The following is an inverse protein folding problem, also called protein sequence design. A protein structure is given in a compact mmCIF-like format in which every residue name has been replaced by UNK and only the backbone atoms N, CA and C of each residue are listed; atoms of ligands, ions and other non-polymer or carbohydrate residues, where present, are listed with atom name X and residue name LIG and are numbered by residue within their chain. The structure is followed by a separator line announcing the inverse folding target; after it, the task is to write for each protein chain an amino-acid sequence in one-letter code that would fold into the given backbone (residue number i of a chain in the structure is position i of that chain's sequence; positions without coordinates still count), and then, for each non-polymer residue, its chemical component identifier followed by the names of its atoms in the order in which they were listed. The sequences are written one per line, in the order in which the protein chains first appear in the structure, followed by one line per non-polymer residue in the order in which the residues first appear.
data_IF_211078097803
#
_entry.id   IF_211078097803
#
_cell.length_a   1.000
_cell.length_b   1.000
_cell.length_c   1.000
_cell.angle_alpha   90.00
_cell.angle_beta   90.00
_cell.angle_gamma   90.00
#
_symmetry.space_group_name_H-M   'P 1'
#
loop_
_entity.id
_entity.type
_entity.pdbx_description
1 polymer ?
#
# COMPACT_ATOMS: atom_id res chain seq x y z
N UNK A 1 -9.71 8.37 26.26
CA UNK A 1 -9.52 9.13 25.60
C UNK A 1 -9.79 8.78 23.58
N UNK A 2 -10.84 9.59 23.19
CA UNK A 2 -11.15 9.32 21.77
C UNK A 2 -9.38 10.21 21.29
N UNK A 3 -8.87 9.25 20.00
CA UNK A 3 -7.74 10.37 19.32
C UNK A 3 -8.17 11.27 18.93
N UNK A 4 -7.17 12.16 19.32
CA UNK A 4 -7.50 13.80 18.56
C UNK A 4 -6.86 13.77 16.90
N UNK A 5 -7.66 14.73 16.49
CA UNK A 5 -7.48 15.30 15.02
C UNK A 5 -6.53 16.51 15.55
N UNK A 6 -5.93 16.84 14.23
CA UNK A 6 -4.59 18.27 14.46
C UNK A 6 -5.99 19.03 14.04
N UNK A 7 -5.53 20.25 14.98
CA UNK A 7 -6.80 21.58 14.65
C UNK A 7 -6.74 22.32 13.03
N UNK A 8 -5.69 21.99 12.34
CA UNK A 8 -5.89 22.31 10.79
C UNK A 8 -6.34 21.73 10.16
N UNK A 9 -7.37 20.27 10.36
CA UNK A 9 -7.89 19.14 9.55
C UNK A 9 -8.98 19.78 9.57
N UNK A 10 -9.98 19.95 10.78
CA UNK A 10 -11.23 20.38 10.94
C UNK A 10 -11.84 22.02 10.04
N UNK A 11 -10.68 22.35 8.80
CA UNK A 11 -11.07 23.66 8.03
C UNK A 11 -11.90 23.13 6.80
N UNK A 12 -13.11 23.13 6.96
CA UNK A 12 -13.78 23.58 5.42
C UNK A 12 -13.83 22.93 4.29
N UNK A 13 -14.22 21.69 4.28
CA UNK A 13 -14.91 21.01 2.70
C UNK A 13 -16.38 21.61 2.44
N UNK A 14 -16.61 22.59 1.15
CA UNK A 14 -17.97 23.34 0.79
C UNK A 14 -18.44 23.19 -0.09
N UNK A 15 -19.72 22.48 -0.86
CA UNK A 15 -20.53 23.31 -1.43
C UNK A 15 -20.90 22.46 -2.78
N UNK A 16 -22.36 22.40 -2.91
CA UNK A 16 -22.91 21.50 -3.97
C UNK A 16 -22.57 22.60 -5.54
N UNK A 17 -21.91 21.82 -6.30
CA UNK A 17 -22.14 22.39 -7.51
C UNK A 17 -23.07 20.71 -8.68
N UNK A 18 -24.11 21.35 -9.10
CA UNK A 18 -25.05 20.38 -10.08
C UNK A 18 -23.40 19.54 -10.63
N UNK A 19 -23.54 18.38 -10.58
CA UNK A 19 -22.67 16.87 -11.36
C UNK A 19 -23.04 16.28 -12.48
N UNK A 20 -22.27 15.72 -13.22
CA UNK A 20 -22.50 14.86 -14.21
C UNK A 20 -22.29 13.18 -12.86
N UNK A 21 -23.41 13.04 -12.40
CA UNK A 21 -23.45 11.31 -11.45
C UNK A 21 -23.72 10.56 -12.34
N UNK A 22 -23.56 9.56 -11.61
CA UNK A 22 -23.83 8.09 -12.31
C UNK A 22 -25.03 7.78 -12.20
N UNK A 23 -25.68 7.68 -13.70
CA UNK A 23 -26.93 7.24 -13.34
C UNK A 23 -27.41 6.28 -12.37
N UNK A 24 -29.11 5.85 -11.77
CA UNK A 24 -29.53 4.76 -10.84
C UNK A 24 -29.30 3.98 -11.00
N UNK A 25 -29.01 3.11 -12.20
CA UNK A 25 -28.31 1.37 -12.75
C UNK A 25 -27.01 1.51 -12.60
N UNK A 26 -26.29 2.40 -12.47
CA UNK A 26 -24.80 2.44 -12.32
C UNK A 26 -24.62 2.00 -10.63
N UNK A 27 -25.28 3.25 -9.82
CA UNK A 27 -25.33 3.64 -8.31
C UNK A 27 -25.32 2.69 -8.14
N UNK A 28 -26.51 1.57 -8.58
CA UNK A 28 -26.57 0.62 -7.47
C UNK A 28 -26.06 -0.88 -7.57
N UNK A 29 -25.34 -0.90 -8.88
CA UNK A 29 -24.08 -1.74 -9.36
C UNK A 29 -22.58 -1.39 -8.45
N UNK A 30 -22.62 -0.06 -7.98
CA UNK A 30 -21.68 0.30 -7.49
C UNK A 30 -22.02 -0.32 -5.83
N UNK A 31 -22.99 0.11 -5.51
CA UNK A 31 -23.84 -0.48 -3.86
C UNK A 31 -23.71 -1.88 -3.84
N UNK A 32 -24.07 -2.36 -5.03
CA UNK A 32 -24.07 -3.99 -4.88
C UNK A 32 -22.89 -4.98 -4.81
N UNK A 33 -21.55 -4.23 -5.61
CA UNK A 33 -20.50 -4.64 -5.51
C UNK A 33 -19.95 -4.40 -3.99
N UNK A 34 -20.01 -2.94 -3.22
CA UNK A 34 -19.69 -2.82 -2.22
C UNK A 34 -20.46 -4.03 -0.93
N UNK A 35 -21.46 -3.98 -1.32
CA UNK A 35 -22.51 -4.94 -0.26
C UNK A 35 -22.01 -6.22 -0.25
N UNK A 36 -21.87 -6.90 -1.61
CA UNK A 36 -21.18 -8.36 -2.10
C UNK A 36 -19.84 -8.84 -1.66
N UNK A 37 -19.33 -7.23 -2.11
CA UNK A 37 -17.59 -8.11 -2.05
C UNK A 37 -16.60 -7.25 -1.24
N UNK A 38 -16.68 -5.97 -1.14
CA UNK A 38 -15.78 -5.15 -0.31
C UNK A 38 -16.45 -5.25 0.69
N UNK A 39 -17.83 -4.43 1.49
CA UNK A 39 -17.59 -5.05 3.08
C UNK A 39 -17.40 -5.98 3.66
N UNK A 40 -17.82 -7.14 3.22
CA UNK A 40 -17.52 -8.53 4.00
C UNK A 40 -15.84 -8.70 3.36
N UNK A 41 -15.37 -8.65 2.07
CA UNK A 41 -13.90 -8.86 2.50
C UNK A 41 -13.21 -7.81 3.82
N UNK A 42 -13.43 -6.42 3.79
CA UNK A 42 -12.81 -5.41 4.60
C UNK A 42 -13.06 -6.08 5.90
N UNK A 43 -14.29 -6.00 6.04
CA UNK A 43 -14.70 -6.46 7.60
C UNK A 43 -13.99 -8.06 8.03
N UNK A 44 -14.03 -8.48 7.44
CA UNK A 44 -13.15 -10.23 7.71
C UNK A 44 -11.80 -9.74 7.96
N UNK A 45 -11.38 -8.61 7.35
CA UNK A 45 -9.58 -8.24 6.95
C UNK A 45 -9.07 -7.47 8.17
N UNK A 46 -10.22 -6.27 8.45
CA UNK A 46 -9.43 -5.22 9.18
C UNK A 46 -10.50 -5.14 10.48
N UNK A 47 -11.41 -6.17 10.50
CA UNK A 47 -13.00 -5.66 11.88
C UNK A 47 -13.67 -5.27 11.12
N UNK A 48 -15.30 -4.99 11.93
CA UNK A 48 -16.23 -4.15 11.20
C UNK A 48 -15.81 -2.75 11.21
N UNK A 49 -16.55 -1.88 10.82
CA UNK A 49 -17.08 -0.63 10.74
C UNK A 49 -17.09 -0.27 12.28
N UNK A 50 -17.60 0.81 12.55
CA UNK A 50 -18.22 1.89 12.88
C UNK A 50 -19.33 2.31 12.84
N UNK A 51 -20.44 2.72 13.63
CA UNK A 51 -21.96 3.20 13.58
C UNK A 51 -22.42 4.03 14.10
N UNK A 52 -21.32 5.25 13.90
CA UNK A 52 -21.73 6.66 14.94
C UNK A 52 -23.14 7.46 15.12
N UNK A 53 -23.73 7.16 13.93
CA UNK A 53 -24.69 8.23 13.29
C UNK A 53 -25.94 7.54 13.83
N UNK A 54 -25.93 5.66 14.15
CA UNK A 54 -26.36 4.61 14.50
C UNK A 54 -27.94 4.21 13.47
N UNK A 55 -27.29 4.41 11.96
CA UNK A 55 -28.26 4.66 10.68
C UNK A 55 -27.86 3.23 10.12
N UNK A 56 -26.79 2.19 10.48
CA UNK A 56 -26.01 1.04 9.87
C UNK A 56 -25.80 1.18 8.30
N UNK A 57 -25.23 2.49 7.96
CA UNK A 57 -24.83 2.77 6.56
C UNK A 57 -23.53 3.09 6.17
N UNK A 58 -23.39 2.96 5.47
CA UNK A 58 -21.86 3.76 5.09
C UNK A 58 -22.37 4.67 3.80
N UNK A 59 -21.70 5.78 3.72
CA UNK A 59 -21.68 6.65 3.01
C UNK A 59 -20.84 6.85 1.65
N UNK A 60 -21.07 6.64 0.29
CA UNK A 60 -20.05 6.93 -0.83
C UNK A 60 -20.59 8.23 -1.55
N UNK A 61 -19.50 9.02 -1.27
CA UNK A 61 -20.30 10.79 -1.26
C UNK A 61 -19.22 10.62 -2.68
N UNK A 62 -19.84 11.04 -4.12
CA UNK A 62 -19.52 11.11 -5.58
C UNK A 62 -19.42 12.74 -5.78
N UNK A 63 -18.02 13.44 -5.38
CA UNK A 63 -18.01 15.01 -5.76
C UNK A 63 -17.36 15.78 -6.63
N UNK A 64 -17.76 16.15 -7.67
CA UNK A 64 -16.29 17.01 -8.29
C UNK A 64 -15.58 17.84 -7.59
N UNK A 65 -15.90 18.52 -6.15
CA UNK A 65 -14.84 18.76 -5.75
C UNK A 65 -13.70 17.81 -5.46
N UNK A 66 -13.77 16.68 -5.49
CA UNK A 66 -12.66 15.72 -5.17
C UNK A 66 -12.12 15.71 -6.36
N UNK A 67 -12.48 15.97 -7.61
CA UNK A 67 -11.84 16.28 -8.99
C UNK A 67 -10.63 17.51 -9.03
N UNK A 68 -11.33 18.69 -8.20
CA UNK A 68 -10.33 19.45 -8.23
C UNK A 68 -9.19 19.60 -7.13
N UNK A 69 -9.28 18.64 -6.51
CA UNK A 69 -7.93 18.31 -5.41
C UNK A 69 -6.29 18.00 -6.36
N UNK A 70 -7.18 17.64 -7.65
CA UNK A 70 -6.17 17.51 -8.79
C UNK A 70 -6.38 18.14 -9.63
N UNK A 71 -5.25 19.24 -9.84
CA UNK A 71 -5.07 20.78 -11.06
C UNK A 71 -4.96 19.53 -12.27
N UNK A 72 -5.27 20.64 -13.44
CA UNK A 72 -5.40 20.07 -14.67
C UNK A 72 -4.25 19.90 -14.88
N UNK A 73 -3.75 19.01 -15.75
CA UNK A 73 -2.44 18.62 -16.57
C UNK A 73 -1.40 18.08 -15.37
N UNK A 74 -1.64 18.02 -14.45
CA UNK A 74 -0.88 16.81 -13.34
C UNK A 74 -0.32 15.70 -13.71
N UNK A 75 1.07 15.51 -13.60
CA UNK A 75 1.88 14.54 -14.22
C UNK A 75 1.90 13.71 -13.12
N UNK A 76 1.60 12.47 -12.62
CA UNK A 76 1.61 11.41 -11.82
C UNK A 76 0.22 10.85 -10.87
N UNK A 77 0.50 11.11 -10.05
CA UNK A 77 -0.70 10.94 -8.99
C UNK A 77 -2.41 11.55 -9.15
N UNK A 78 -3.17 11.24 -8.99
CA UNK A 78 -4.46 11.84 -8.69
C UNK A 78 -5.19 11.85 -7.49
N UNK A 79 -6.17 12.18 -6.86
CA UNK A 79 -6.85 12.13 -5.92
C UNK A 79 -8.04 11.29 -6.22
N UNK A 80 -8.18 9.69 -5.92
CA UNK A 80 -9.28 8.85 -6.76
C UNK A 80 -10.36 9.65 -5.20
N UNK A 81 -9.68 9.35 -4.07
CA UNK A 81 -10.76 9.98 -3.17
C UNK A 81 -10.05 9.92 -1.85
N UNK A 82 -10.42 9.96 -0.65
CA UNK A 82 -10.30 10.22 0.85
C UNK A 82 -11.28 9.80 1.94
N UNK A 83 -10.92 9.47 2.69
CA UNK A 83 -11.49 9.25 3.72
C UNK A 83 -11.08 10.61 5.19
N UNK A 84 -12.49 11.48 5.97
CA UNK A 84 -11.76 12.01 6.69
C UNK A 84 -11.69 11.52 8.02
N UNK A 85 -11.41 11.37 8.87
CA UNK A 85 -11.63 10.79 10.30
C UNK A 85 -12.22 11.68 11.34
N UNK A 86 -11.88 12.96 11.01
CA UNK A 86 -12.65 13.85 11.26
C UNK A 86 -14.51 14.43 11.79
N UNK A 87 -14.91 13.05 10.24
CA UNK A 87 -16.73 12.91 10.88
C UNK A 87 -16.75 11.64 11.96
N UNK A 88 -16.20 11.12 12.26
CA UNK A 88 -16.24 10.48 13.66
C UNK A 88 -16.91 11.74 14.41
N UNK A 89 -16.11 12.61 14.60
CA UNK A 89 -16.12 13.78 15.86
C UNK A 89 -17.48 14.34 15.84
N UNK A 90 -18.17 14.60 16.60
CA UNK A 90 -19.17 15.69 17.57
C UNK A 90 -19.24 16.98 16.96
N UNK A 91 -19.61 18.13 16.08
CA UNK A 91 -19.58 19.09 15.23
C UNK A 91 -19.26 20.35 16.97
N UNK A 92 -19.67 20.07 17.75
CA UNK A 92 -19.37 20.39 18.72
C UNK A 92 -18.46 20.23 19.98
N UNK A 93 -17.40 19.85 20.31
CA UNK A 93 -16.81 19.58 21.42
C UNK A 93 -17.57 18.88 23.01
N UNK A 94 -17.39 17.86 23.53
CA UNK A 94 -17.94 17.45 24.87
C UNK A 94 -16.42 16.98 25.88
N UNK A 95 -16.71 16.64 27.04
CA UNK A 95 -16.04 16.11 27.63
C UNK A 95 -15.62 14.63 26.97
N UNK A 96 -15.96 14.15 26.33
CA UNK A 96 -15.50 12.53 25.93
C UNK A 96 -15.00 12.70 24.65
N UNK A 97 -15.58 13.75 23.51
CA UNK A 97 -14.57 14.01 22.16
C UNK A 97 -14.44 15.66 22.17
N UNK A 98 -13.22 15.89 21.37
CA UNK A 98 -13.00 17.24 20.47
C UNK A 98 -14.25 17.47 19.34
N UNK A 99 -14.36 18.49 19.37
CA UNK A 99 -15.14 19.09 18.49
C UNK A 99 -14.71 19.02 16.94
N UNK A 100 -15.26 19.03 15.76
CA UNK A 100 -14.76 18.76 14.64
C UNK A 100 -16.24 19.92 13.86
N UNK A 101 -16.14 21.33 13.70
CA UNK A 101 -17.02 21.91 13.11
C UNK A 101 -17.59 21.49 11.92
N UNK A 102 -16.99 20.80 10.94
CA UNK A 102 -16.79 20.67 9.94
C UNK A 102 -17.47 18.80 9.36
N UNK A 103 -17.47 18.13 10.47
CA UNK A 103 -17.65 16.89 10.69
C UNK A 103 -18.96 16.98 9.94
N UNK A 104 -19.56 15.65 9.32
CA UNK A 104 -20.79 14.98 8.66
C UNK A 104 -21.11 13.85 9.99
N UNK A 105 -20.80 13.54 11.18
CA UNK A 105 -21.26 12.42 12.44
C UNK A 105 -21.86 11.63 11.83
N UNK A 106 -21.16 10.96 10.64
CA UNK A 106 -21.57 9.99 10.11
C UNK A 106 -19.99 8.86 9.51
N UNK A 107 -20.18 7.65 9.18
CA UNK A 107 -19.24 6.73 8.08
C UNK A 107 -19.25 7.46 6.97
N UNK A 108 -18.56 8.32 6.49
CA UNK A 108 -18.68 8.50 5.02
C UNK A 108 -17.27 8.89 4.66
N UNK A 109 -16.87 8.14 3.20
CA UNK A 109 -16.02 9.12 2.53
C UNK A 109 -16.03 9.30 1.06
N UNK A 110 -15.21 9.99 0.57
CA UNK A 110 -14.99 10.95 -0.70
C UNK A 110 -14.46 10.64 -1.69
N UNK A 111 -15.39 10.51 -2.99
CA UNK A 111 -14.97 10.30 -4.13
C UNK A 111 -14.98 11.18 -5.69
N UNK A 112 -13.98 10.64 -6.30
CA UNK A 112 -13.94 11.78 -7.63
C UNK A 112 -15.22 11.45 -8.10
N UNK A 113 -15.84 11.91 -8.85
CA UNK A 113 -17.44 12.30 -10.17
C UNK A 113 -16.89 11.74 -11.51
N UNK A 114 -17.65 11.52 -11.72
CA UNK A 114 -17.40 11.16 -13.63
C UNK A 114 -17.42 13.06 -13.84
N UNK A 115 -16.30 13.50 -14.89
CA UNK A 115 -16.59 14.49 -15.90
C UNK A 115 -15.86 14.42 -16.53
N UNK A 116 -17.21 14.52 -17.77
CA UNK A 116 -16.37 14.10 -19.18
C UNK A 116 -16.54 15.50 -19.77
N UNK A 117 -16.16 16.52 -19.05
CA UNK A 117 -16.61 17.76 -20.04
C UNK A 117 -14.92 18.47 -19.28
N UNK A 118 -14.34 17.77 -18.43
CA UNK A 118 -13.26 18.31 -17.20
C UNK A 118 -13.74 19.66 -16.74
N UNK A 119 -15.18 20.08 -15.99
CA UNK A 119 -15.28 21.19 -15.70
C UNK A 119 -14.94 20.63 -14.33
N UNK A 120 -14.23 19.93 -13.51
CA UNK A 120 -13.95 20.28 -12.08
C UNK A 120 -12.06 19.78 -12.11
N UNK A 121 -11.86 19.54 -13.51
CA UNK A 121 -10.69 19.15 -13.20
C UNK A 121 -10.08 18.66 -14.79
N UNK A 122 -9.32 17.44 -14.53
CA UNK A 122 -9.40 16.66 -15.76
C UNK A 122 -10.21 15.97 -16.19
N UNK A 123 -10.39 15.61 -17.64
CA UNK A 123 -11.72 15.20 -18.24
C UNK A 123 -11.52 13.66 -17.60
N UNK A 124 -12.72 13.01 -17.36
CA UNK A 124 -12.96 11.44 -16.71
C UNK A 124 -14.12 11.32 -16.93
N UNK A 125 -14.41 10.26 -17.76
CA UNK A 125 -15.56 9.23 -18.49
C UNK A 125 -16.16 8.60 -17.39
N UNK A 126 -17.35 8.59 -17.70
CA UNK A 126 -18.22 7.58 -16.45
C UNK A 126 -17.50 6.24 -16.18
N UNK A 127 -16.94 5.58 -17.68
CA UNK A 127 -16.56 4.38 -17.49
C UNK A 127 -14.96 4.38 -16.76
N UNK A 128 -14.54 5.01 -16.95
CA UNK A 128 -12.93 5.06 -16.46
C UNK A 128 -13.01 5.99 -14.74
N UNK A 129 -13.94 6.54 -14.43
CA UNK A 129 -14.35 6.80 -12.67
C UNK A 129 -15.04 5.33 -11.91
N UNK A 130 -15.92 4.51 -13.15
CA UNK A 130 -16.42 3.47 -12.27
C UNK A 130 -15.26 2.22 -12.58
N UNK A 131 -14.11 2.27 -12.95
CA UNK A 131 -13.26 1.15 -12.69
C UNK A 131 -12.22 1.56 -12.14
N UNK A 132 -12.05 2.98 -12.52
CA UNK A 132 -10.74 3.10 -10.98
C UNK A 132 -11.44 3.09 -9.65
N UNK A 133 -12.95 3.81 -9.47
CA UNK A 133 -13.56 3.99 -8.25
C UNK A 133 -13.72 2.21 -7.13
N UNK A 134 -13.42 1.08 -7.69
CA UNK A 134 -14.05 0.27 -7.13
C UNK A 134 -12.26 -0.33 -6.27
N UNK A 135 -11.40 -0.11 -6.38
CA UNK A 135 -10.17 0.09 -5.53
C UNK A 135 -10.03 1.24 -4.65
N UNK A 136 -10.55 2.13 -4.96
CA UNK A 136 -10.56 3.86 -4.37
C UNK A 136 -11.55 3.02 -3.36
N UNK A 137 -12.84 2.82 -3.44
CA UNK A 137 -13.62 2.21 -2.21
C UNK A 137 -12.75 1.41 -1.26
N UNK A 138 -12.31 0.22 -1.69
CA UNK A 138 -11.42 -0.84 -0.97
C UNK A 138 -10.67 0.15 -0.13
N UNK A 139 -9.79 0.59 -0.36
CA UNK A 139 -8.77 1.53 0.33
C UNK A 139 -9.31 2.88 1.01
N UNK A 140 -10.54 3.27 0.88
CA UNK A 140 -10.99 4.33 2.21
C UNK A 140 -11.73 3.70 2.66
N UNK A 141 -12.66 2.93 2.35
CA UNK A 141 -13.47 1.75 3.28
C UNK A 141 -12.36 1.29 4.62
N UNK A 142 -11.45 1.15 3.80
CA UNK A 142 -10.56 0.40 5.07
C UNK A 142 -9.88 1.14 5.80
N UNK A 143 -9.41 2.79 5.43
CA UNK A 143 -9.05 3.91 6.37
C UNK A 143 -10.28 3.98 7.30
N UNK A 144 -11.77 4.20 6.85
CA UNK A 144 -13.02 4.31 7.62
C UNK A 144 -12.87 2.79 8.45
N UNK A 145 -12.95 2.23 8.57
CA UNK A 145 -12.70 1.11 9.88
C UNK A 145 -11.46 0.73 10.61
N UNK A 146 -10.18 1.46 10.26
CA UNK A 146 -8.79 1.58 10.86
C UNK A 146 -9.21 2.68 12.05
N UNK A 147 -9.72 3.67 11.33
CA UNK A 147 -9.95 5.00 12.70
C UNK A 147 -10.89 4.95 13.09
N UNK A 148 -12.31 4.10 12.31
CA UNK A 148 -13.31 3.66 13.61
C UNK A 148 -12.99 2.70 14.91
N UNK A 149 -12.10 1.64 14.28
CA UNK A 149 -11.60 1.05 15.66
C UNK A 149 -10.87 1.49 16.39
N UNK A 150 -10.03 2.43 16.24
CA UNK A 150 -9.27 3.30 17.15
C UNK A 150 -9.91 4.46 17.82
N UNK A 151 -10.44 5.11 17.39
CA UNK A 151 -12.02 6.36 18.15
C UNK A 151 -12.65 5.41 18.76
N UNK A 152 -13.31 4.22 18.93
CA UNK A 152 -13.70 3.52 19.77
C UNK A 152 -12.90 3.11 21.09
N UNK A 153 -11.78 2.91 20.31
CA UNK A 153 -11.15 1.82 21.64
C UNK A 153 -10.17 3.07 23.04
N UNK A 154 -10.84 2.78 23.79
CA UNK A 154 -10.54 3.78 24.77
C UNK A 154 -9.30 3.75 25.56
N UNK A 155 -8.01 2.72 25.33
CA UNK A 155 -6.74 2.63 25.16
C UNK A 155 -5.94 3.26 24.16
N UNK A 156 -6.29 3.85 23.36
CA UNK A 156 -5.82 4.41 22.24
C UNK A 156 -6.20 5.80 22.04
N UNK A 157 -4.42 6.41 21.98
CA UNK A 157 -4.83 8.01 21.75
C UNK A 157 -4.22 8.40 20.53
N UNK A 158 -4.37 7.88 19.84
CA UNK A 158 -3.75 8.23 18.32
C UNK A 158 -4.44 7.40 17.10
N UNK A 159 -4.89 8.21 16.20
CA UNK A 159 -4.93 7.49 14.58
C UNK A 159 -3.74 6.55 14.26
N UNK A 160 -3.50 5.57 13.64
CA UNK A 160 -2.27 5.15 12.94
C UNK A 160 -1.13 6.11 12.32
N UNK A 161 -0.22 5.22 12.30
CA UNK A 161 0.97 6.58 11.37
C UNK A 161 0.62 6.44 9.99
N UNK A 162 0.73 6.99 9.13
CA UNK A 162 0.36 7.41 7.93
C UNK A 162 1.35 6.10 6.91
N UNK A 163 2.02 5.60 7.46
CA UNK A 163 3.16 4.53 6.53
C UNK A 163 2.21 3.17 6.92
N UNK A 164 1.62 3.29 8.17
CA UNK A 164 1.02 1.56 7.87
C UNK A 164 -0.44 1.93 7.76
N UNK A 165 -1.18 2.99 7.76
CA UNK A 165 -2.64 3.29 7.71
C UNK A 165 -2.82 3.03 6.05
N UNK A 166 -1.74 3.52 5.36
CA UNK A 166 -1.69 3.33 3.93
C UNK A 166 -1.16 2.24 3.29
N UNK A 167 -0.68 1.42 4.35
CA UNK A 167 -0.42 0.01 3.34
C UNK A 167 -1.30 -0.99 4.33
N UNK A 168 -2.51 -0.68 4.71
CA UNK A 168 -3.64 -1.31 5.31
C UNK A 168 -4.35 -1.18 4.00
N UNK A 169 -4.66 -0.19 3.69
CA UNK A 169 -5.75 0.12 3.15
C UNK A 169 -5.25 -0.07 1.35
N UNK A 170 -3.77 -0.04 1.05
CA UNK A 170 -3.57 -0.81 -0.45
C UNK A 170 -3.52 -2.47 0.19
N UNK A 171 -3.15 -2.86 1.02
CA UNK A 171 -3.64 -4.72 1.50
C UNK A 171 -5.27 -4.61 1.18
N UNK A 172 -6.27 -3.47 1.37
CA UNK A 172 -7.77 -4.12 1.30
C UNK A 172 -8.16 -3.94 -0.12
N UNK A 173 -6.92 -3.12 -1.14
CA UNK A 173 -7.62 -3.53 -2.59
C UNK A 173 -7.01 -4.60 -3.38
N UNK A 174 -5.87 -5.04 -2.33
CA UNK A 174 -5.41 -6.72 -3.12
C UNK A 174 -6.39 -7.62 -2.62
N UNK A 175 -6.87 -7.47 -1.37
CA UNK A 175 -7.53 -8.30 -0.75
C UNK A 175 -8.84 -8.38 -1.76
N UNK A 176 -9.44 -7.40 -1.48
CA UNK A 176 -10.94 -7.50 -2.03
C UNK A 176 -10.92 -7.89 -4.13
N UNK A 177 -9.69 -7.54 -4.44
CA UNK A 177 -9.56 -8.10 -5.85
C UNK A 177 -9.23 -9.62 -5.67
N UNK A 178 -8.76 -10.33 -5.14
CA UNK A 178 -8.55 -11.69 -4.69
C UNK A 178 -10.07 -12.29 -4.74
N UNK A 179 -10.73 -11.58 -3.41
CA UNK A 179 -11.45 -12.47 -3.45
C UNK A 179 -12.80 -12.24 -4.52
N UNK A 180 -12.62 -10.74 -5.34
CA UNK A 180 -13.07 -10.38 -6.67
C UNK A 180 -12.61 -11.49 -7.98
N UNK A 181 -11.78 -12.27 -7.51
CA UNK A 181 -11.06 -12.98 -8.77
C UNK A 181 -10.93 -14.61 -8.40
N UNK A 182 -11.70 -15.05 -7.03
CA UNK A 182 -12.12 -16.47 -6.17
C UNK A 182 -10.64 -16.57 -6.37
N UNK A 183 -9.45 -15.99 -5.98
CA UNK A 183 -7.88 -16.27 -5.69
C UNK A 183 -8.27 -16.49 -3.70
N UNK A 184 -7.06 -17.64 -3.48
CA UNK A 184 -7.23 -17.75 -1.73
C UNK A 184 -6.06 -16.94 -1.68
N UNK A 185 -6.39 -16.27 -0.09
CA UNK A 185 -5.31 -15.26 0.73
C UNK A 185 -3.82 -15.99 0.48
N UNK A 186 -3.30 -17.16 0.68
CA UNK A 186 -1.83 -17.43 0.09
C UNK A 186 -1.44 -17.74 -1.18
N UNK A 187 -2.87 -17.89 -1.99
CA UNK A 187 -2.72 -18.39 -3.54
C UNK A 187 -1.12 -17.48 -3.79
N UNK A 188 0.13 -18.30 -4.48
CA UNK A 188 0.98 -17.17 -5.55
C UNK A 188 0.66 -17.35 -6.81
N UNK A 189 0.54 -15.87 -6.76
CA UNK A 189 -0.15 -15.43 -7.95
C UNK A 189 1.34 -15.10 -8.87
N UNK A 190 1.26 -15.62 -10.25
CA UNK A 190 2.11 -15.23 -11.42
C UNK A 190 1.35 -13.95 -12.19
N UNK A 191 1.55 -13.33 -13.23
CA UNK A 191 1.45 -12.41 -13.76
C UNK A 191 0.39 -12.95 -15.06
N UNK A 192 0.37 -14.37 -15.37
CA UNK A 192 -1.01 -14.99 -16.15
C UNK A 192 -1.71 -15.32 -15.01
N UNK A 193 -1.70 -15.39 -14.04
CA UNK A 193 -3.18 -15.38 -13.23
C UNK A 193 -3.65 -14.29 -13.34
N UNK A 194 -3.08 -12.88 -12.70
CA UNK A 194 -3.55 -11.82 -12.87
C UNK A 194 -3.93 -11.17 -14.14
N UNK A 195 -3.59 -11.94 -15.27
CA UNK A 195 -4.29 -11.29 -16.50
C UNK A 195 -4.04 -12.57 -17.76
N UNK A 196 -4.81 -13.19 -17.02
CA UNK A 196 -4.71 -14.42 -18.23
C UNK A 196 -5.33 -14.13 -19.52
N UNK A 197 -5.63 -13.20 -20.01
CA UNK A 197 -6.39 -12.91 -21.51
C UNK A 197 -5.92 -11.83 -22.07
N UNK A 198 -5.74 -11.82 -23.57
CA UNK A 198 -5.49 -10.04 -24.25
C UNK A 198 -6.38 -9.72 -24.18
N UNK A 199 -6.49 -8.45 -24.04
CA UNK A 199 -7.54 -7.52 -24.35
C UNK A 199 -8.39 -6.92 -24.70
N UNK A 200 -9.65 -6.76 -24.76
CA UNK A 200 -10.77 -6.37 -24.09
C UNK A 200 -11.38 -7.60 -23.05
N UNK A 201 -10.77 -7.46 -21.86
CA UNK A 201 -10.80 -8.74 -20.82
C UNK A 201 -11.61 -8.11 -19.66
N UNK A 202 -12.11 -8.80 -18.95
CA UNK A 202 -12.38 -8.43 -17.30
C UNK A 202 -11.62 -8.18 -16.58
N UNK A 203 -10.97 -9.69 -16.41
CA UNK A 203 -10.07 -9.69 -15.87
C UNK A 203 -8.77 -8.74 -15.63
N UNK A 204 -8.61 -7.85 -16.76
CA UNK A 204 -7.75 -6.68 -16.91
C UNK A 204 -8.03 -5.60 -16.43
N UNK A 205 -9.71 -5.62 -16.19
CA UNK A 205 -10.13 -4.80 -15.33
C UNK A 205 -10.04 -4.61 -14.04
N UNK A 206 -10.47 -5.72 -13.79
CA UNK A 206 -9.72 -6.50 -12.24
C UNK A 206 -8.16 -6.60 -11.68
N UNK A 207 -7.64 -6.14 -13.07
CA UNK A 207 -6.10 -5.95 -12.53
C UNK A 207 -5.66 -4.70 -12.19
N UNK A 208 -6.66 -4.53 -13.21
CA UNK A 208 -6.35 -2.45 -13.21
C UNK A 208 -6.89 -2.00 -12.00
N UNK A 209 -8.23 -2.23 -11.71
CA UNK A 209 -8.39 -1.65 -10.33
C UNK A 209 -8.15 -2.30 -9.00
N UNK A 210 -7.69 -3.43 -8.67
CA UNK A 210 -6.99 -3.59 -7.38
C UNK A 210 -5.78 -4.37 -7.01
N UNK A 211 -4.53 -4.36 -8.41
CA UNK A 211 -3.74 -4.78 -8.45
C UNK A 211 -2.11 -3.92 -9.28
N UNK A 212 -2.72 -3.71 -9.88
CA UNK A 212 -1.91 -2.74 -10.73
C UNK A 212 -0.77 -1.42 -10.31
N UNK A 213 -1.80 -0.77 -9.31
CA UNK A 213 -1.39 0.80 -8.92
C UNK A 213 0.08 0.24 -7.68
N UNK A 214 -0.22 -0.67 -7.16
CA UNK A 214 0.01 -1.41 -5.76
C UNK A 214 1.65 -1.89 -6.31
N UNK A 215 1.21 -2.62 -7.09
CA UNK A 215 2.73 -3.40 -8.62
C UNK A 215 3.49 -2.56 -8.70
N UNK A 216 2.82 -1.43 -9.46
CA UNK A 216 3.15 -0.24 -10.32
C UNK A 216 3.99 1.04 -8.97
N UNK A 217 3.83 1.07 -7.97
CA UNK A 217 4.17 1.45 -6.82
C UNK A 217 5.24 1.00 -6.03
N UNK A 218 5.39 -0.34 -5.95
CA UNK A 218 6.45 -1.30 -5.84
C UNK A 218 7.82 -1.32 -7.03
N UNK A 219 7.17 -1.05 -8.39
CA UNK A 219 8.05 -0.80 -9.37
C UNK A 219 9.12 0.36 -8.96
N UNK A 220 8.34 1.53 -8.73
CA UNK A 220 9.03 2.45 -8.43
C UNK A 220 9.87 2.69 -7.19
N UNK A 221 9.83 2.32 -6.17
CA UNK A 221 10.55 1.68 -4.98
C UNK A 221 11.91 0.62 -5.22
N UNK A 222 11.63 -0.58 -6.53
CA UNK A 222 12.15 -1.18 -6.59
C UNK A 222 13.78 -0.56 -7.81
N UNK A 223 13.22 0.38 -8.15
CA UNK A 223 14.26 1.11 -9.09
C UNK A 223 15.26 2.06 -8.32
N UNK A 224 14.84 2.35 -7.10
CA UNK A 224 15.44 2.89 -5.75
C UNK A 224 14.92 2.60 -4.46
N UNK A 225 15.37 1.47 -4.49
CA UNK A 225 15.30 1.03 -3.04
C UNK A 225 16.34 1.41 -2.00
N UNK A 226 17.30 2.00 -1.86
CA UNK A 226 18.42 2.55 -1.06
C UNK A 226 17.45 4.02 -0.24
N UNK A 227 16.58 4.78 -1.37
CA UNK A 227 16.19 6.17 -1.06
C UNK A 227 14.53 6.08 -0.41
N UNK A 228 13.85 5.00 -0.37
CA UNK A 228 12.14 5.10 0.00
C UNK A 228 11.95 4.71 1.31
N UNK A 229 12.07 4.66 2.38
CA UNK A 229 11.74 3.96 3.64
C UNK A 229 10.01 3.08 3.34
N UNK A 230 9.93 1.92 3.80
CA UNK A 230 8.51 1.42 4.09
C UNK A 230 7.89 2.07 5.19
N UNK A 231 8.51 2.27 6.26
CA UNK A 231 8.24 3.22 7.29
C UNK A 231 8.40 4.46 7.59
N UNK A 232 8.37 5.66 6.36
CA UNK A 232 8.50 6.65 6.42
C UNK A 232 7.10 7.26 6.65
N UNK A 233 7.23 8.69 7.12
CA UNK A 233 6.56 9.81 7.06
C UNK A 233 5.91 9.95 5.75
N UNK A 234 6.55 9.72 4.68
CA UNK A 234 6.41 10.29 3.31
C UNK A 234 5.60 9.70 2.94
N UNK A 235 4.91 8.37 3.33
CA UNK A 235 3.56 7.75 2.75
C UNK A 235 2.92 8.29 1.88
N UNK A 236 2.31 9.27 2.43
CA UNK A 236 1.66 10.28 2.20
C UNK A 236 1.65 11.34 0.60
N UNK A 237 3.19 11.25 0.25
CA UNK A 237 3.75 12.05 -0.56
C UNK A 237 4.37 11.50 -1.83
N UNK A 238 4.90 10.15 -1.25
CA UNK A 238 5.95 8.96 -2.28
C UNK A 238 4.99 7.83 -2.96
N UNK A 239 5.00 7.33 -3.75
CA UNK A 239 4.48 6.54 -4.42
C UNK A 239 5.41 5.17 -4.11
N UNK A 240 6.69 5.62 -4.47
CA UNK A 240 7.81 4.39 -3.78
C UNK A 240 7.53 3.92 -2.62
N UNK A 241 7.11 4.78 -1.77
CA UNK A 241 7.33 4.62 -0.18
C UNK A 241 5.55 3.57 -0.14
N UNK A 242 4.77 4.02 -0.52
CA UNK A 242 3.39 3.29 -0.24
C UNK A 242 3.81 2.09 -1.46
N UNK A 243 4.21 2.18 -2.03
CA UNK A 243 4.83 0.80 -2.81
C UNK A 243 5.56 0.08 -1.52
N UNK A 244 6.53 0.12 -1.20
CA UNK A 244 7.31 -0.21 -0.26
C UNK A 244 6.70 -0.75 0.94
N UNK A 245 5.85 0.20 1.46
CA UNK A 245 5.24 0.08 2.88
C UNK A 245 3.60 -1.49 2.65
N UNK A 246 2.76 -1.20 1.24
CA UNK A 246 2.41 -2.04 0.94
C UNK A 246 2.98 -3.49 0.71
N UNK A 247 3.87 -3.72 0.12
CA UNK A 247 4.80 -5.04 0.60
C UNK A 247 5.60 -5.48 1.15
N UNK A 248 5.78 -4.38 2.51
CA UNK A 248 6.20 -5.45 3.33
C UNK A 248 5.18 -5.99 4.54
N UNK A 249 3.97 -5.10 4.26
CA UNK A 249 3.05 -5.64 5.04
C UNK A 249 2.83 -6.98 4.82
N UNK A 250 2.23 -7.19 3.28
CA UNK A 250 2.04 -8.21 2.52
C UNK A 250 2.99 -9.47 2.77
N UNK A 251 3.90 -8.78 2.50
CA UNK A 251 5.31 -10.04 3.20
C UNK A 251 5.15 -10.73 4.86
N UNK A 252 5.41 -9.46 5.79
CA UNK A 252 4.26 -9.81 6.97
C UNK A 252 3.17 -11.01 7.10
N UNK A 253 2.38 -10.73 6.24
CA UNK A 253 0.65 -11.37 6.43
C UNK A 253 1.24 -12.71 5.63
N UNK A 254 2.20 -12.64 5.06
CA UNK A 254 2.41 -14.29 4.40
C UNK A 254 3.24 -15.13 5.30
N UNK A 255 4.12 -14.35 5.96
CA UNK A 255 5.22 -15.14 6.76
C UNK A 255 5.07 -14.83 8.28
N UNK A 256 4.22 -14.05 9.09
CA UNK A 256 4.12 -13.85 10.29
C UNK A 256 2.81 -14.36 10.72
N UNK A 257 1.58 -14.36 9.67
CA UNK A 257 0.28 -14.35 10.68
C UNK A 257 0.43 -16.01 11.16
N UNK A 258 0.90 -16.81 11.11
CA UNK A 258 0.58 -17.97 11.87
C UNK A 258 -0.59 -19.18 11.08
N UNK A 259 -1.02 -18.18 10.55
CA UNK A 259 -2.00 -19.17 9.50
C UNK A 259 -2.68 -18.69 8.85
N UNK A 260 -3.76 -16.92 8.65
CA UNK A 260 -3.96 -16.49 7.85
C UNK A 260 -3.61 -15.02 7.67
N UNK A 261 -3.21 -14.83 6.46
CA UNK A 261 -3.18 -13.05 6.54
C UNK A 261 -4.14 -11.41 7.13
N UNK A 262 -5.58 -12.21 7.18
CA UNK A 262 -6.67 -11.63 8.09
C UNK A 262 -6.22 -11.44 9.70
N UNK A 263 -5.73 -12.41 10.25
CA UNK A 263 -5.43 -12.69 11.39
C UNK A 263 -4.74 -11.63 11.76
N UNK A 264 -3.55 -10.94 11.36
CA UNK A 264 -2.66 -10.67 11.20
C UNK A 264 -3.69 -8.83 10.66
N UNK A 265 -3.96 -8.71 9.95
CA UNK A 265 -4.29 -7.25 9.70
C UNK A 265 -5.27 -7.03 10.60
N UNK A 266 -6.01 -7.98 11.57
CA UNK A 266 -7.13 -7.81 12.53
C UNK A 266 -6.05 -7.26 13.19
N UNK A 267 -5.29 -8.11 13.92
CA UNK A 267 -4.67 -7.66 14.88
C UNK A 267 -3.87 -6.37 14.79
N UNK A 268 -3.49 -5.65 14.01
CA UNK A 268 -3.15 -4.07 13.40
C UNK A 268 -4.31 -3.21 13.66
N UNK A 269 -4.93 -3.84 13.09
CA UNK A 269 -6.28 -2.43 13.43
C UNK A 269 -6.93 -2.68 15.04
N UNK A 270 -6.87 -4.16 15.70
CA UNK A 270 -6.87 -4.01 17.24
C UNK A 270 -5.89 -3.35 18.13
N UNK A 271 -4.59 -2.82 17.39
CA UNK A 271 -3.48 -3.23 18.71
C UNK A 271 -3.60 -1.18 18.95
N UNK A 272 -3.37 -1.06 20.27
CA UNK A 272 -3.21 0.33 20.73
C UNK A 272 -2.26 1.10 20.41
N UNK A 273 -1.13 0.21 19.88
CA UNK A 273 0.10 1.01 19.39
C UNK A 273 -0.04 1.87 17.83
N UNK A 274 0.59 2.38 17.35
CA UNK A 274 0.90 2.48 16.17
C UNK A 274 1.83 2.59 15.99
N UNK A 275 1.84 2.31 14.15
CA UNK A 275 3.34 2.18 13.31
C UNK A 275 4.22 0.97 13.44
N UNK A 276 5.35 1.60 13.75
CA UNK A 276 6.58 0.52 14.00
C UNK A 276 6.40 -0.40 15.56
N UNK A 277 6.04 -0.22 16.42
CA UNK A 277 5.25 -0.53 17.66
C UNK A 277 4.30 -1.80 16.90
N UNK A 278 3.00 -0.99 16.46
CA UNK A 278 1.76 -1.73 16.28
C UNK A 278 2.51 -2.89 15.42
N UNK A 279 2.96 -2.74 14.35
CA UNK A 279 3.59 -3.41 13.43
C UNK A 279 4.81 -4.59 14.18
N UNK A 280 5.35 -4.31 15.10
CA UNK A 280 6.31 -5.29 15.61
C UNK A 280 5.60 -6.27 16.96
N UNK A 281 4.17 -5.53 17.44
CA UNK A 281 3.33 -6.41 18.69
C UNK A 281 2.62 -7.26 17.39
N UNK A 282 2.04 -7.14 16.15
CA UNK A 282 1.63 -8.07 15.61
C UNK A 282 2.56 -9.03 14.93
N UNK A 283 3.66 -8.59 14.59
CA UNK A 283 4.43 -9.62 14.38
C UNK A 283 5.12 -10.43 15.04
N UNK A 284 5.33 -10.06 16.19
CA UNK A 284 5.63 -10.42 17.52
C UNK A 284 7.35 -11.05 17.02
N UNK A 285 8.02 -9.97 16.09
CA UNK A 285 9.23 -9.25 15.67
C UNK A 285 9.63 -8.13 15.69
N UNK A 286 10.69 -8.23 16.10
CA UNK A 286 11.78 -6.71 15.80
C UNK A 286 11.37 -6.26 14.54
N UNK A 287 10.94 -4.66 14.43
CA UNK A 287 10.76 -4.29 12.60
C UNK A 287 12.01 -4.76 12.10
N UNK A 288 13.28 -4.49 12.63
CA UNK A 288 14.37 -4.87 11.80
C UNK A 288 14.74 -6.06 11.66
N UNK A 289 14.26 -7.58 12.02
CA UNK A 289 13.81 -8.37 11.67
C UNK A 289 13.25 -8.98 10.72
N UNK A 290 11.86 -8.01 10.59
CA UNK A 290 11.12 -8.03 9.20
C UNK A 290 11.27 -7.47 8.09
N UNK A 291 12.23 -6.06 8.13
CA UNK A 291 12.41 -5.40 7.20
C UNK A 291 14.04 -6.29 6.47
N UNK A 292 14.79 -6.92 7.18
CA UNK A 292 15.99 -7.51 7.00
C UNK A 292 15.41 -8.52 5.94
N UNK A 293 14.28 -9.43 6.69
CA UNK A 293 13.78 -10.64 5.85
C UNK A 293 13.01 -10.58 4.81
N UNK A 294 12.67 -9.32 4.66
CA UNK A 294 11.54 -8.30 3.75
C UNK A 294 12.81 -8.21 2.28
N UNK A 295 13.68 -7.49 2.60
CA UNK A 295 14.62 -7.17 1.35
C UNK A 295 15.36 -7.89 0.89
N UNK A 296 15.91 -8.74 1.95
CA UNK A 296 16.10 -10.46 1.42
C UNK A 296 15.08 -10.99 0.21
N UNK A 297 13.85 -11.16 0.46
CA UNK A 297 12.77 -11.86 -0.31
C UNK A 297 12.48 -10.89 -1.27
N UNK A 298 12.95 -9.60 -1.46
CA UNK A 298 12.63 -8.88 -2.93
C UNK A 298 13.54 -9.23 -3.70
N UNK A 299 15.00 -9.92 -3.77
CA UNK A 299 15.59 -10.24 -4.70
C UNK A 299 15.38 -11.66 -4.59
N UNK A 300 15.26 -12.49 -3.70
CA UNK A 300 15.43 -13.80 -3.26
C UNK A 300 13.96 -14.83 -4.12
N UNK A 301 12.94 -13.93 -3.98
CA UNK A 301 11.72 -14.44 -4.33
C UNK A 301 11.46 -15.02 -6.03
N UNK A 302 11.00 -16.68 -5.77
CA UNK A 302 11.03 -17.71 -6.75
C UNK A 302 12.18 -17.60 -7.68
N UNK A 303 13.53 -17.06 -7.39
CA UNK A 303 15.17 -17.54 -7.71
C UNK A 303 15.08 -18.70 -7.57
N UNK A 304 14.53 -19.60 -7.24
CA UNK A 304 15.02 -21.48 -6.76
C UNK A 304 16.66 -21.56 -6.29
N UNK A 305 16.45 -20.48 -4.79
CA UNK A 305 17.70 -20.73 -4.66
C UNK A 305 17.50 -22.24 -3.57
N UNK A 306 18.95 -23.20 -3.82
CA UNK A 306 18.39 -24.26 -2.80
C UNK A 306 19.16 -24.06 -1.62
N UNK A 307 18.29 -24.58 -0.45
CA UNK A 307 18.51 -24.29 1.08
C UNK A 307 18.09 -22.99 1.50
N UNK A 308 17.45 -22.25 0.75
CA UNK A 308 17.03 -20.64 0.78
C UNK A 308 15.40 -21.05 1.74
N UNK A 309 15.43 -20.62 3.28
CA UNK A 309 14.39 -20.24 4.10
C UNK A 309 13.66 -19.97 3.19
N UNK A 310 12.21 -20.67 3.76
CA UNK A 310 11.26 -20.18 2.90
C UNK A 310 10.30 -18.73 3.75
N UNK A 311 10.83 -18.51 4.08
CA UNK A 311 10.59 -17.07 5.30
C UNK A 311 11.07 -15.70 3.99
N UNK A 312 11.88 -16.20 3.16
CA UNK A 312 12.21 -15.23 2.27
C UNK A 312 11.77 -14.96 0.70
N UNK A 313 10.81 -15.52 0.68
CA UNK A 313 9.73 -15.10 0.18
C UNK A 313 8.14 -15.39 -0.32
N UNK A 314 7.64 -14.88 -1.01
CA UNK A 314 5.98 -14.16 -0.85
C UNK A 314 5.39 -15.40 -1.20
N UNK A 315 4.33 -16.08 -0.53
CA UNK A 315 3.36 -16.92 -0.37
C UNK A 315 2.46 -16.81 -1.49
N UNK A 316 2.09 -14.82 -1.35
CA UNK A 316 0.56 -14.75 -1.95
C UNK A 316 1.17 -14.36 -3.70
N UNK A 317 2.49 -13.60 -3.99
CA UNK A 317 2.81 -13.38 -5.12
C UNK A 317 4.46 -14.07 -5.64
N UNK A 318 3.69 -14.85 -6.52
CA UNK A 318 5.63 -14.72 -8.13
C UNK A 318 6.35 -13.48 -8.29
N UNK A 319 6.90 -12.97 -7.64
CA UNK A 319 7.48 -11.25 -7.90
C UNK A 319 8.02 -11.29 -8.82
N UNK A 320 9.01 -12.63 -9.43
CA UNK A 320 9.81 -12.85 -10.79
C UNK A 320 8.98 -12.78 -11.92
N UNK A 321 7.80 -13.39 -12.00
CA UNK A 321 6.68 -13.60 -12.62
C UNK A 321 5.71 -11.73 -13.05
N UNK A 322 5.51 -11.42 -11.87
CA UNK A 322 4.51 -10.51 -11.91
C UNK A 322 5.72 -9.25 -12.14
N UNK A 323 6.45 -8.37 -11.50
CA UNK A 323 6.87 -7.54 -11.82
C UNK A 323 7.63 -6.99 -13.24
N UNK A 324 8.35 -8.20 -13.86
CA UNK A 324 8.72 -7.86 -15.09
C UNK A 324 7.72 -6.98 -16.28
N UNK A 325 6.47 -7.68 -16.50
CA UNK A 325 5.30 -6.97 -17.36
C UNK A 325 5.31 -5.72 -16.85
N UNK A 326 4.91 -5.24 -15.34
CA UNK A 326 4.55 -4.33 -14.46
C UNK A 326 5.26 -2.79 -15.38
N UNK A 327 6.48 -3.51 -14.66
CA UNK A 327 8.05 -2.50 -14.97
C UNK A 327 8.37 -1.87 -16.37
N UNK A 328 7.69 -2.86 -17.37
CA UNK A 328 7.51 -2.55 -18.64
C UNK A 328 6.52 -1.45 -18.95
N UNK A 329 5.27 -1.51 -18.64
CA UNK A 329 4.31 -0.24 -18.51
C UNK A 329 4.84 0.38 -17.82
N UNK A 330 5.18 0.66 -16.54
CA UNK A 330 6.07 1.96 -15.77
C UNK A 330 6.99 2.63 -15.60
N UNK A 331 8.35 1.65 -16.07
CA UNK A 331 9.21 2.40 -16.57
C UNK A 331 9.95 2.26 -17.97
N UNK A 332 9.43 1.77 -18.96
CA UNK A 332 9.84 1.63 -20.37
C UNK A 332 10.96 0.49 -20.46
N UNK A 333 11.04 -0.31 -19.27
CA UNK A 333 11.77 -1.39 -19.20
C UNK A 333 11.56 -2.88 -20.13
N UNK A 334 12.62 -3.61 -19.97
CA UNK A 334 12.26 -4.86 -20.64
C UNK A 334 11.11 -5.96 -20.07
N UNK A 335 10.15 -6.40 -20.66
CA UNK A 335 9.44 -7.24 -19.74
C UNK A 335 9.91 -8.60 -19.29
N UNK A 336 11.06 -8.84 -19.59
CA UNK A 336 12.21 -10.05 -19.25
C UNK A 336 12.59 -9.27 -18.13
N UNK A 337 12.86 -8.20 -17.65
CA UNK A 337 13.93 -7.49 -17.18
C UNK A 337 13.23 -7.61 -15.64
N UNK A 338 13.53 -8.29 -14.38
CA UNK A 338 13.31 -8.37 -13.14
C UNK A 338 14.30 -6.66 -12.80
N UNK A 339 12.60 -5.84 -12.15
CA UNK A 339 13.44 -4.19 -12.54
C UNK A 339 14.11 -3.62 -11.17
N UNK A 340 13.96 -4.82 -10.15
CA UNK A 340 14.97 -4.40 -8.72
C UNK A 340 16.47 -3.93 -9.25
N UNK A 341 16.77 -2.81 -8.48
CA UNK A 341 18.48 -2.18 -9.48
C UNK A 341 19.34 -2.99 -8.14
N UNK A 342 20.05 -3.12 -9.38
CA UNK A 342 21.18 -4.15 -8.79
C UNK A 342 22.26 -3.70 -9.27
N UNK A 343 23.59 -2.97 -8.54
CA UNK A 343 25.04 -2.26 -8.58
C UNK A 343 25.70 -3.46 -8.85
N UNK A 344 26.38 -3.84 -10.39
CA UNK A 344 27.61 -4.77 -9.93
C UNK A 344 28.71 -4.39 -9.79
N UNK A 345 29.50 -5.31 -8.56
CA UNK A 345 30.97 -4.80 -8.51
C UNK A 345 31.80 -5.66 -9.16
N UNK A 346 33.05 -5.16 -10.08
CA UNK A 346 33.28 -5.31 -11.23
C UNK A 346 34.55 -6.46 -10.70
N UNK A 347 35.98 -6.77 -11.24
CA UNK A 347 37.29 -7.29 -10.40
C UNK A 347 38.10 -6.44 -10.27
N UNK A 348 37.84 -5.23 -10.26
CA UNK A 348 39.04 -3.81 -9.72
C UNK A 348 38.29 -3.50 -8.99
N UNK A 349 38.57 -2.07 -8.25
CA UNK A 349 38.66 -1.26 -7.40
C UNK A 349 37.42 -0.56 -7.65
N UNK A 350 35.84 -0.77 -7.67
CA UNK A 350 34.74 -0.22 -7.87
C UNK A 350 34.15 0.54 -6.79
N UNK A 351 34.65 2.16 -6.99
CA UNK A 351 33.50 2.77 -5.83
C UNK A 351 31.98 2.96 -6.03
N UNK A 352 31.57 2.23 -5.39
CA UNK A 352 30.08 2.39 -5.52
C UNK A 352 29.80 3.44 -4.39
N UNK A 353 29.04 4.43 -4.13
CA UNK A 353 28.18 5.52 -3.64
C UNK A 353 27.44 5.21 -3.16
N UNK A 354 26.75 4.58 -2.11
CA UNK A 354 25.18 4.47 -1.67
C UNK A 354 25.16 5.20 -0.61
N UNK A 355 23.74 5.73 -0.66
CA UNK A 355 23.40 6.35 0.61
C UNK A 355 22.14 6.03 1.24
N UNK A 356 22.07 4.89 1.92
CA UNK A 356 21.20 4.29 2.56
C UNK A 356 19.84 4.75 3.78
N UNK A 357 19.19 5.22 3.64
CA UNK A 357 18.02 5.66 4.85
C UNK A 357 17.36 4.51 5.31
N UNK A 358 16.96 4.29 6.70
CA UNK A 358 16.64 3.56 7.73
C UNK A 358 15.46 3.22 7.06
N UNK A 359 15.44 1.49 7.22
CA UNK A 359 14.78 0.90 6.65
C UNK A 359 14.72 0.64 5.10
N UNK A 360 15.87 0.84 4.23
CA UNK A 360 15.90 0.61 2.76
C UNK A 360 17.48 -0.79 2.63
N UNK A 361 17.81 -0.72 1.53
CA UNK A 361 18.67 -1.48 1.65
C UNK A 361 19.35 -0.97 0.20
N UNK A 362 21.20 -1.64 -0.32
CA UNK A 362 21.11 -1.64 -1.46
C UNK A 362 21.56 -2.97 -1.82
N UNK A 363 21.98 -3.42 -3.12
CA UNK A 363 21.94 -4.56 -3.94
C UNK A 363 23.32 -4.40 -4.88
N UNK A 364 24.01 -5.68 -4.02
CA UNK A 364 24.95 -5.81 -4.97
C UNK A 364 25.29 -6.94 -5.72
N UNK A 365 25.65 -7.12 -7.06
CA UNK A 365 26.10 -8.29 -7.68
C UNK A 365 27.48 -8.46 -7.36
N UNK A 366 27.96 -9.35 -6.92
CA UNK A 366 29.74 -9.83 -7.24
C UNK A 366 29.77 -11.11 -7.77
N UNK A 367 30.75 -10.81 -8.94
CA UNK A 367 30.70 -12.06 -9.63
C UNK A 367 32.22 -12.57 -9.18
N UNK A 368 32.63 -13.95 -8.78
CA UNK A 368 33.42 -14.65 -8.48
C UNK A 368 33.74 -15.57 -9.74
N UNK A 369 34.88 -15.27 -10.42
CA UNK A 369 35.55 -16.57 -11.38
C UNK A 369 35.59 -17.84 -11.09
N UNK A 370 35.11 -18.91 -11.50
CA UNK A 370 35.85 -20.77 -11.05
C UNK A 370 36.88 -20.52 -10.51
N UNK A 371 37.17 -21.31 -9.48
CA UNK A 371 38.84 -21.45 -9.15
C UNK A 371 39.18 -20.15 -8.87
N UNK A 372 38.78 -19.17 -8.23
CA UNK A 372 39.07 -17.93 -7.72
C UNK A 372 38.74 -18.36 -6.00
N UNK A 373 39.79 -18.84 -4.97
CA UNK A 373 40.08 -18.68 -3.87
C UNK A 373 39.66 -17.76 -2.81
N UNK A 374 39.37 -16.83 -3.15
CA UNK A 374 38.47 -15.30 -2.50
C UNK A 374 38.49 -14.32 -3.14
N UNK A 375 37.40 -13.59 -2.52
CA UNK A 375 37.38 -11.93 -2.98
C UNK A 375 36.92 -11.18 -2.11
N UNK A 376 37.74 -10.25 -1.61
CA UNK A 376 37.24 -8.99 -0.56
C UNK A 376 37.08 -8.26 -1.08
N UNK A 377 35.78 -7.59 -0.17
CA UNK A 377 35.02 -6.61 -0.30
C UNK A 377 35.21 -5.89 0.47
N UNK A 378 35.35 -4.44 0.35
CA UNK A 378 35.44 -3.47 1.48
C UNK A 378 34.42 -2.59 1.32
N UNK A 379 34.32 -2.02 2.50
CA UNK A 379 33.09 -1.46 2.71
C UNK A 379 33.61 -0.23 3.53
N UNK A 380 33.45 1.48 2.61
CA UNK A 380 34.57 2.38 3.39
C UNK A 380 32.99 3.21 3.42
N UNK A 381 33.29 4.11 4.32
CA UNK A 381 32.50 5.41 4.82
C UNK A 381 32.78 6.24 3.60
N UNK A 382 32.45 7.63 3.82
CA UNK A 382 32.48 8.68 2.86
C UNK A 382 33.97 9.41 3.29
N UNK A 383 34.39 9.13 4.13
CA UNK A 383 36.09 9.76 4.15
C UNK A 383 36.92 8.18 4.20
N UNK A 384 36.34 7.07 3.35
CA UNK A 384 37.60 6.24 3.05
C UNK A 384 38.07 5.52 4.33
N UNK A 385 37.68 5.62 5.22
CA UNK A 385 38.07 4.33 6.18
C UNK A 385 36.80 3.38 6.29
N UNK A 386 37.00 1.98 7.07
CA UNK A 386 35.90 0.91 6.99
C UNK A 386 35.12 1.59 7.80
N UNK A 387 34.19 1.50 7.42
CA UNK A 387 32.74 1.99 7.66
C UNK A 387 32.62 1.15 8.99
N UNK A 388 31.61 1.66 9.95
CA UNK A 388 31.19 1.11 10.91
C UNK A 388 29.81 1.02 10.61
N UNK A 389 29.46 -0.22 11.23
CA UNK A 389 27.81 -0.56 11.24
C UNK A 389 27.42 -0.49 12.38
N UNK A 390 26.79 0.47 13.00
CA UNK A 390 25.58 0.54 13.99
C UNK A 390 24.48 0.41 13.67
N UNK A 391 24.03 -0.94 13.38
CA UNK A 391 22.39 -1.32 12.91
C UNK A 391 22.28 -1.45 11.48
N UNK A 392 23.18 -1.34 11.06
CA UNK A 392 23.75 -2.26 9.50
C UNK A 392 23.56 -3.52 9.33
N UNK A 393 23.28 -4.08 8.26
CA UNK A 393 23.65 -5.58 8.18
C UNK A 393 23.99 -6.04 6.90
N UNK A 394 24.99 -6.76 6.73
CA UNK A 394 25.56 -7.23 4.97
C UNK A 394 24.62 -8.56 5.33
N UNK A 395 23.71 -8.95 4.06
CA UNK A 395 23.57 -10.45 4.08
C UNK A 395 24.35 -10.46 2.50
N UNK A 396 25.00 -11.52 2.66
CA UNK A 396 25.69 -12.75 1.66
C UNK A 396 24.72 -13.78 0.84
N UNK A 397 24.05 -14.00 -0.42
CA UNK A 397 23.29 -14.87 -0.80
C UNK A 397 23.62 -15.09 -2.09
N UNK A 398 24.30 -16.69 -2.40
CA UNK A 398 24.50 -17.18 -3.11
C UNK A 398 23.66 -17.80 -3.93
N UNK A 399 23.97 -17.47 -5.46
CA UNK A 399 22.99 -17.68 -6.21
C UNK A 399 23.09 -18.76 -7.27
N UNK A 400 24.51 -19.49 -7.37
CA UNK A 400 25.07 -19.93 -7.98
C UNK A 400 26.09 -21.04 -7.31
#
# INVERSE_FOLDING_TARGET
MSPQVSSGICAGLIASVPQVLFTQPQMDSITQEFDTITFPTDSSYFNNPTDVDGNSHIIMLFSGQINKLTPPNTTGGFVGGFFFAGDFFPTVGNAQAQGCAQSNGAEIFYLLSPDPTGRFGNVRSTSSVRQGTRGTIAHEFQHMINAGNRFQNPLVSNFESTWLDEALAHFAEDAVGRVQRGFGDLQTLAFADLVPCSSPCSQRNDFNAFFFQNLARLTYWMDKPDQFSPTSAMADTSLATRGAAWAIVRYAADNYSNALPRTFTRALVAGPDTGVKNFAAATKSPIDTVVKGWLVSMYADHLGITGLDGKYQYRSYNFRSVMPPVAQSVLSQSAQTYPLRIQSIGSGSDNIVSKNLSGTGTYFRLTVAAGATAKNVKILDTSGNVASFAGEHIYVLRVQ
#
